data_IF_993004040424
#
_entry.id   IF_993004040424
#
_cell.length_a   1.000
_cell.length_b   1.000
_cell.length_c   1.000
_cell.angle_alpha   90.00
_cell.angle_beta   90.00
_cell.angle_gamma   90.00
#
_symmetry.space_group_name_H-M   'P 1'
#
loop_
_entity.id
_entity.type
_entity.pdbx_description
1 polymer ?
#
# COMPACT_ATOMS: atom_id res chain seq x y z
N UNK A 1 -14.71 24.91 -2.57
CA UNK A 1 -13.15 24.37 -1.94
C UNK A 1 -12.37 24.56 -2.73
N UNK A 2 -12.52 24.60 -4.68
CA UNK A 2 -11.51 24.88 -5.49
C UNK A 2 -11.10 26.23 -5.73
N UNK A 3 -11.84 27.31 -6.08
CA UNK A 3 -11.63 29.10 -5.51
C UNK A 3 -10.47 29.88 -4.59
N UNK A 4 -10.67 29.04 -3.91
CA UNK A 4 -9.76 29.26 -2.23
C UNK A 4 -8.31 29.09 -2.58
N UNK A 5 -8.16 27.91 -3.58
CA UNK A 5 -6.58 27.60 -3.56
C UNK A 5 -5.88 28.50 -4.61
N UNK A 6 -7.12 28.59 -5.94
CA UNK A 6 -6.46 29.44 -6.86
C UNK A 6 -6.17 31.21 -6.66
N UNK A 7 -7.42 31.24 -5.32
CA UNK A 7 -6.74 32.90 -4.70
C UNK A 7 -5.69 32.99 -4.34
N UNK A 8 -5.00 32.10 -3.23
CA UNK A 8 -3.93 32.20 -2.81
C UNK A 8 -2.65 31.94 -3.48
N UNK A 9 -2.66 30.95 -4.42
CA UNK A 9 -1.79 31.27 -5.32
C UNK A 9 -1.18 32.11 -6.56
N UNK A 10 -2.51 32.84 -6.82
CA UNK A 10 -2.58 34.52 -7.32
C UNK A 10 -2.20 35.52 -6.76
N UNK A 11 -2.30 35.40 -5.14
CA UNK A 11 -1.23 36.36 -4.28
C UNK A 11 -0.42 36.19 -4.14
N UNK A 12 0.27 34.70 -4.23
CA UNK A 12 1.86 34.68 -3.61
C UNK A 12 2.18 35.03 -4.93
N UNK A 13 2.20 34.77 -5.96
CA UNK A 13 2.18 35.05 -7.53
C UNK A 13 2.49 36.59 -7.90
N UNK A 14 1.94 37.18 -7.24
CA UNK A 14 1.90 38.66 -6.94
C UNK A 14 2.59 39.08 -6.32
N UNK A 15 2.89 38.75 -4.68
CA UNK A 15 4.41 39.33 -3.75
C UNK A 15 5.45 38.84 -4.45
N UNK A 16 5.75 37.24 -5.01
CA UNK A 16 6.59 37.06 -5.38
C UNK A 16 7.02 38.20 -7.07
N UNK A 17 6.23 38.56 -7.46
CA UNK A 17 6.34 39.21 -8.78
C UNK A 17 7.20 40.98 -8.20
N UNK A 18 6.56 41.35 -7.12
CA UNK A 18 6.80 42.59 -6.42
C UNK A 18 8.19 42.73 -6.08
N UNK A 19 8.50 41.82 -5.51
CA UNK A 19 10.28 41.46 -4.64
C UNK A 19 10.77 41.84 -6.19
N UNK A 20 10.76 40.68 -6.74
CA UNK A 20 11.63 40.19 -7.81
C UNK A 20 11.94 41.51 -8.26
N UNK A 21 10.65 42.58 -9.11
CA UNK A 21 10.89 44.10 -9.56
C UNK A 21 11.48 44.80 -8.66
N UNK A 22 11.10 44.81 -7.42
CA UNK A 22 11.97 45.73 -5.94
C UNK A 22 13.17 45.27 -6.12
N UNK A 23 13.85 44.37 -6.27
CA UNK A 23 15.27 43.71 -6.12
C UNK A 23 16.21 43.92 -7.50
N UNK A 24 15.29 44.35 -8.83
CA UNK A 24 15.98 44.68 -9.74
C UNK A 24 16.17 46.13 -9.73
N UNK A 25 14.99 46.98 -9.05
CA UNK A 25 15.26 48.08 -9.10
C UNK A 25 16.76 48.54 -8.10
N UNK A 26 16.88 47.70 -6.92
CA UNK A 26 17.71 48.02 -6.37
C UNK A 26 19.32 48.08 -6.97
N UNK A 27 19.26 47.47 -7.54
CA UNK A 27 20.79 46.77 -8.42
C UNK A 27 21.17 47.01 -9.57
N UNK A 28 19.38 47.91 -10.30
CA UNK A 28 20.31 48.78 -11.26
C UNK A 28 20.60 50.22 -11.25
N UNK A 29 20.77 50.28 -9.05
CA UNK A 29 21.16 51.61 -8.92
C UNK A 29 22.97 51.33 -8.56
N UNK A 30 23.65 50.40 -8.60
CA UNK A 30 25.15 49.93 -8.84
C UNK A 30 26.00 50.45 -10.16
N UNK A 31 26.57 50.92 -9.74
CA UNK A 31 27.48 51.45 -11.81
C UNK A 31 27.82 50.21 -12.09
N UNK A 32 27.30 49.30 -12.19
CA UNK A 32 27.65 48.62 -13.01
C UNK A 32 26.79 47.48 -14.05
N UNK A 33 26.52 48.43 -15.23
CA UNK A 33 25.96 48.36 -16.14
C UNK A 33 26.07 46.65 -17.20
N UNK A 34 25.43 45.55 -16.34
CA UNK A 34 25.57 44.53 -16.59
C UNK A 34 24.11 44.85 -17.35
N UNK A 35 24.20 43.39 -18.48
CA UNK A 35 22.52 42.98 -19.34
C UNK A 35 21.77 42.67 -18.28
N UNK A 36 20.58 41.96 -17.83
CA UNK A 36 20.29 41.57 -17.08
C UNK A 36 18.68 40.73 -17.91
N UNK A 37 19.07 39.35 -18.27
CA UNK A 37 17.74 38.54 -18.75
C UNK A 37 16.81 38.13 -17.80
N UNK A 38 15.67 38.63 -18.03
CA UNK A 38 14.22 37.84 -17.51
C UNK A 38 13.38 37.01 -18.09
N UNK A 39 13.85 35.70 -18.02
CA UNK A 39 13.07 34.25 -19.35
C UNK A 39 12.21 33.87 -17.90
N UNK A 40 10.80 33.57 -18.89
CA UNK A 40 9.86 32.59 -18.70
C UNK A 40 10.00 31.21 -18.25
N UNK A 41 10.06 30.57 -17.26
CA UNK A 41 10.39 29.15 -17.11
C UNK A 41 9.03 28.53 -17.48
N UNK A 42 9.48 27.82 -18.83
CA UNK A 42 8.10 26.92 -19.45
C UNK A 42 8.36 26.04 -20.07
N UNK A 43 7.56 25.14 -19.82
CA UNK A 43 7.60 23.79 -21.02
C UNK A 43 5.90 23.51 -21.71
N UNK A 44 6.20 23.14 -22.85
CA UNK A 44 5.15 23.24 -23.60
C UNK A 44 3.88 24.28 -22.83
N UNK A 45 2.98 24.04 -22.51
CA UNK A 45 1.40 24.42 -22.00
C UNK A 45 1.54 24.77 -20.22
N UNK A 46 2.74 24.24 -19.74
CA UNK A 46 2.87 23.89 -18.63
C UNK A 46 3.62 25.58 -18.06
N UNK A 47 3.30 26.78 -17.67
CA UNK A 47 4.03 27.69 -16.96
C UNK A 47 4.88 27.11 -15.70
N UNK A 48 5.90 27.13 -15.57
CA UNK A 48 6.45 26.70 -13.89
C UNK A 48 7.15 28.22 -13.27
N UNK A 49 7.40 29.52 -13.85
CA UNK A 49 8.13 30.59 -13.41
C UNK A 49 8.72 31.04 -14.37
N UNK A 50 9.81 32.47 -13.08
CA UNK A 50 10.37 33.12 -14.15
C UNK A 50 12.30 32.97 -13.55
N UNK A 51 13.54 32.81 -14.49
CA UNK A 51 13.84 33.33 -13.86
C UNK A 51 15.28 34.60 -14.51
N UNK A 52 15.59 34.81 -14.17
CA UNK A 52 16.69 36.48 -13.84
C UNK A 52 18.29 36.08 -13.71
N UNK A 53 18.72 36.21 -14.81
CA UNK A 53 20.27 36.15 -14.62
C UNK A 53 20.95 37.89 -15.37
N UNK A 54 21.82 37.99 -14.37
CA UNK A 54 22.57 39.51 -14.45
C UNK A 54 24.00 38.76 -15.24
N UNK A 55 25.02 39.69 -15.81
CA UNK A 55 25.89 39.72 -16.39
C UNK A 55 26.63 38.74 -17.27
N UNK A 56 25.68 38.40 -18.00
CA UNK A 56 25.51 37.05 -19.31
C UNK A 56 25.86 38.02 -20.69
N UNK A 57 26.44 38.77 -20.91
CA UNK A 57 26.73 39.58 -22.33
C UNK A 57 27.22 38.93 -23.26
N UNK A 58 28.19 37.78 -22.55
CA UNK A 58 28.49 37.05 -23.64
C UNK A 58 27.69 35.75 -24.67
N UNK A 59 27.06 35.11 -23.21
CA UNK A 59 26.23 33.92 -23.51
C UNK A 59 25.21 33.81 -24.02
N UNK A 60 24.59 35.35 -23.61
CA UNK A 60 23.14 35.80 -24.61
C UNK A 60 23.54 36.48 -25.95
N UNK A 61 24.35 36.66 -26.21
CA UNK A 61 25.02 37.04 -27.84
C UNK A 61 25.38 35.38 -28.51
N UNK A 62 26.01 34.66 -27.89
CA UNK A 62 26.27 33.15 -28.54
C UNK A 62 24.78 32.55 -28.55
N UNK A 63 23.77 32.54 -28.03
CA UNK A 63 22.60 31.98 -27.48
C UNK A 63 22.84 30.39 -26.91
N UNK A 64 24.01 30.40 -26.16
CA UNK A 64 24.09 29.54 -24.86
C UNK A 64 23.06 29.60 -23.85
N UNK A 65 22.56 31.05 -23.02
CA UNK A 65 21.86 31.10 -22.48
C UNK A 65 20.35 30.50 -22.87
N UNK A 66 19.60 30.63 -23.76
CA UNK A 66 18.59 30.08 -24.13
C UNK A 66 18.36 28.32 -23.76
N UNK A 67 19.87 27.72 -24.84
CA UNK A 67 20.18 26.47 -24.48
C UNK A 67 19.80 25.85 -22.80
N UNK A 68 20.89 26.67 -22.29
CA UNK A 68 20.76 26.31 -21.14
C UNK A 68 19.53 26.31 -20.48
N UNK A 69 18.29 27.33 -20.98
CA UNK A 69 17.09 27.60 -20.11
C UNK A 69 15.75 26.68 -20.59
N UNK A 70 16.20 26.26 -21.81
CA UNK A 70 15.44 25.36 -22.20
C UNK A 70 15.59 23.57 -21.90
N UNK A 71 16.67 23.57 -21.40
CA UNK A 71 17.35 22.32 -20.76
C UNK A 71 17.32 22.36 -19.13
N UNK A 72 17.02 23.39 -18.64
CA UNK A 72 16.30 23.95 -17.17
C UNK A 72 14.78 23.12 -16.99
N UNK A 73 13.80 24.18 -17.97
CA UNK A 73 12.58 23.55 -18.24
C UNK A 73 12.69 22.60 -18.57
N UNK A 74 12.51 21.42 -19.48
CA UNK A 74 12.62 20.30 -19.99
C UNK A 74 13.56 19.29 -18.28
N UNK A 75 14.33 19.75 -17.78
CA UNK A 75 14.82 18.93 -16.51
C UNK A 75 13.76 18.86 -15.23
N UNK A 76 12.91 20.08 -14.83
CA UNK A 76 11.80 20.53 -14.07
C UNK A 76 10.64 20.14 -14.98
N UNK A 77 10.45 20.07 -15.73
CA UNK A 77 9.16 19.41 -16.44
C UNK A 77 9.39 17.85 -15.78
N UNK A 78 10.28 17.00 -16.50
CA UNK A 78 10.41 15.76 -16.36
C UNK A 78 10.80 15.34 -14.47
N UNK A 79 10.95 16.48 -13.55
CA UNK A 79 11.12 15.89 -12.05
C UNK A 79 9.42 16.08 -11.67
N UNK A 80 8.49 16.99 -12.78
CA UNK A 80 7.22 17.33 -11.83
C UNK A 80 6.45 16.38 -12.67
N UNK A 81 6.78 15.88 -13.51
CA UNK A 81 6.02 14.59 -14.52
C UNK A 81 6.20 13.40 -13.74
N UNK A 82 7.87 12.82 -13.02
CA UNK A 82 8.08 11.88 -12.40
C UNK A 82 7.44 11.74 -10.76
N UNK A 83 7.23 12.64 -10.00
CA UNK A 83 6.55 13.21 -8.79
C UNK A 83 4.79 12.83 -9.12
N UNK A 84 4.08 13.41 -10.41
CA UNK A 84 3.02 13.29 -10.43
C UNK A 84 3.10 11.43 -10.35
N UNK A 85 3.57 11.00 -11.31
CA UNK A 85 3.62 9.61 -11.69
C UNK A 85 3.28 9.02 -10.14
N UNK A 86 4.61 8.81 -9.48
CA UNK A 86 4.72 8.59 -8.20
C UNK A 86 3.90 8.49 -7.17
N UNK A 87 3.10 9.67 -7.47
CA UNK A 87 2.17 9.86 -6.19
C UNK A 87 0.16 9.19 -6.93
N UNK A 88 0.12 9.03 -8.35
CA UNK A 88 -0.80 7.81 -9.05
C UNK A 88 -0.62 6.93 -8.29
N UNK A 89 0.83 6.44 -8.95
CA UNK A 89 1.26 5.03 -8.72
C UNK A 89 0.95 4.61 -6.87
N UNK A 90 1.27 5.62 -5.98
CA UNK A 90 1.30 5.16 -4.84
C UNK A 90 -0.98 5.46 -4.00
N UNK A 91 -1.28 6.01 -5.00
CA UNK A 91 -2.62 5.82 -4.81
C UNK A 91 -2.80 4.40 -5.19
N UNK A 92 -3.10 4.06 -6.56
CA UNK A 92 -3.10 2.92 -6.89
C UNK A 92 -2.60 1.56 -6.56
N UNK A 93 -1.45 1.54 -5.77
CA UNK A 93 -1.14 0.89 -4.62
C UNK A 93 -1.88 0.81 -3.24
N UNK A 94 -2.37 1.59 -2.83
CA UNK A 94 -3.55 2.24 -1.71
C UNK A 94 -4.74 1.11 -2.32
N UNK A 95 -5.03 1.12 -3.44
CA UNK A 95 -6.67 0.72 -4.02
C UNK A 95 -6.59 -0.47 -4.02
N UNK A 96 -5.28 -1.07 -4.63
CA UNK A 96 -4.85 -2.23 -4.76
C UNK A 96 -3.93 -3.49 -3.79
N UNK A 97 -4.25 -2.92 -2.19
CA UNK A 97 -3.85 -3.28 -1.29
C UNK A 97 -5.34 -4.28 -0.75
N UNK A 98 -6.14 -4.07 -0.69
CA UNK A 98 -8.02 -5.20 -0.96
C UNK A 98 -8.34 -6.15 -1.54
N UNK A 99 -8.54 -7.80 -1.08
CA UNK A 99 -8.76 -8.34 -1.95
C UNK A 99 -10.66 -8.08 -2.00
N UNK A 100 -10.88 -8.07 -3.60
CA UNK A 100 -11.65 -7.62 -4.08
C UNK A 100 -13.28 -8.45 -3.60
N UNK A 101 -13.02 -9.52 -3.30
CA UNK A 101 -13.66 -10.82 -3.04
C UNK A 101 -14.56 -10.67 -0.82
N UNK A 102 -13.25 -10.82 -0.24
CA UNK A 102 -13.20 -10.42 1.30
C UNK A 102 -13.38 -9.29 1.78
N UNK A 103 -12.62 -8.11 1.34
CA UNK A 103 -12.63 -7.08 1.74
C UNK A 103 -11.66 -6.53 2.63
N UNK A 104 -10.66 -7.73 2.90
CA UNK A 104 -9.86 -7.75 3.46
C UNK A 104 -8.03 -7.61 2.70
N UNK A 105 -7.10 -7.30 3.58
CA UNK A 105 -6.04 -6.74 2.15
C UNK A 105 -5.53 -8.03 1.96
N UNK A 106 -5.12 -7.81 0.95
CA UNK A 106 -4.35 -9.02 -0.29
C UNK A 106 -2.82 -8.94 -0.10
N UNK A 107 -2.22 -9.98 -0.79
CA UNK A 107 -0.92 -10.15 -1.08
C UNK A 107 -0.22 -8.96 -0.48
N UNK A 108 -0.49 -8.17 -1.78
CA UNK A 108 0.39 -6.68 -1.72
C UNK A 108 0.08 -5.73 -0.89
N UNK A 109 -0.94 -5.68 0.10
CA UNK A 109 -1.27 -5.02 1.70
C UNK A 109 -0.09 -5.68 2.47
N UNK A 110 -0.35 -7.03 2.67
CA UNK A 110 0.75 -8.28 3.65
C UNK A 110 1.98 -7.72 3.42
N UNK A 111 2.74 -7.55 2.06
CA UNK A 111 3.90 -6.80 1.48
C UNK A 111 4.63 -5.55 2.65
N UNK A 112 3.68 -5.12 2.43
CA UNK A 112 3.73 -3.26 2.33
C UNK A 112 3.66 -3.34 4.39
N UNK A 113 2.27 -3.64 4.74
CA UNK A 113 1.72 -3.30 6.20
C UNK A 113 1.80 -4.16 6.89
N UNK A 114 2.44 -5.52 6.39
CA UNK A 114 2.66 -6.96 7.31
C UNK A 114 4.02 -6.49 7.87
N UNK A 115 4.98 -5.75 7.12
CA UNK A 115 6.52 -5.61 7.21
C UNK A 115 6.51 -4.75 8.40
N UNK A 116 5.75 -3.41 8.47
CA UNK A 116 5.74 -2.42 9.17
C UNK A 116 4.89 -2.78 10.63
N UNK A 117 3.75 -3.52 10.39
CA UNK A 117 3.46 -4.04 11.62
C UNK A 117 4.24 -4.92 12.79
N UNK A 118 4.86 -5.95 11.88
CA UNK A 118 5.80 -6.88 12.40
C UNK A 118 7.48 -6.01 12.99
N UNK A 119 7.98 -4.60 12.48
CA UNK A 119 9.27 -3.85 12.72
C UNK A 119 8.61 -3.14 13.75
N UNK A 120 7.33 -2.30 13.84
CA UNK A 120 6.78 -1.47 14.94
C UNK A 120 6.27 -2.50 16.03
N UNK A 121 6.19 -3.74 15.58
CA UNK A 121 5.75 -4.32 17.43
C UNK A 121 7.39 -4.73 17.40
N UNK A 122 8.06 -5.29 16.97
CA UNK A 122 9.83 -5.30 17.30
C UNK A 122 10.02 -3.64 18.52
N UNK A 123 10.37 -2.93 17.58
CA UNK A 123 10.39 -1.33 18.00
C UNK A 123 9.76 -1.03 19.51
N UNK A 124 8.09 -1.52 19.92
CA UNK A 124 7.52 -1.35 20.88
C UNK A 124 7.55 -2.88 22.12
N UNK A 125 8.43 -3.36 21.66
CA UNK A 125 8.95 -4.58 23.03
C UNK A 125 7.86 -5.45 22.62
N UNK A 126 6.93 -5.93 21.61
CA UNK A 126 5.83 -6.84 21.56
C UNK A 126 5.80 -7.48 20.56
N UNK A 127 5.07 -9.09 21.15
CA UNK A 127 5.69 -10.17 20.49
C UNK A 127 4.59 -10.45 19.60
N UNK A 128 4.93 -10.85 18.20
CA UNK A 128 4.07 -10.73 17.05
C UNK A 128 3.20 -12.74 16.89
N UNK A 129 2.26 -12.85 16.72
CA UNK A 129 1.79 -14.07 16.53
C UNK A 129 1.29 -13.53 14.53
N UNK A 130 1.78 -14.84 14.31
CA UNK A 130 1.52 -15.24 12.84
C UNK A 130 0.73 -16.34 12.90
N UNK A 131 -0.57 -15.88 12.09
CA UNK A 131 -1.53 -17.16 12.05
C UNK A 131 -1.93 -17.52 10.68
N UNK A 132 -1.85 -18.25 9.80
CA UNK A 132 -1.96 -18.77 8.86
C UNK A 132 -2.94 -19.70 8.31
N UNK A 133 -4.21 -19.70 7.78
CA UNK A 133 -5.25 -20.69 7.79
C UNK A 133 -5.45 -20.98 6.31
N UNK A 134 -6.00 -22.48 6.11
CA UNK A 134 -6.21 -22.79 4.56
C UNK A 134 -7.72 -23.26 5.09
N UNK A 135 -8.12 -22.89 3.86
CA UNK A 135 -9.86 -23.21 3.95
C UNK A 135 -9.73 -25.38 3.57
N UNK A 136 -10.49 -25.92 3.96
CA UNK A 136 -10.11 -27.29 3.97
C UNK A 136 -11.36 -27.30 2.58
N UNK A 137 -10.72 -28.19 1.79
CA UNK A 137 -11.69 -29.04 1.05
C UNK A 137 -12.47 -28.00 0.22
N UNK A 138 -11.59 -26.70 -0.44
CA UNK A 138 -12.35 -25.82 -1.24
C UNK A 138 -12.45 -26.14 -2.79
N UNK A 139 -12.19 -27.09 -3.45
CA UNK A 139 -11.76 -27.87 -4.43
C UNK A 139 -13.24 -28.87 -4.90
N UNK A 140 -13.27 -29.08 -3.39
CA UNK A 140 -15.12 -30.40 -3.71
C UNK A 140 -15.90 -29.39 -3.02
N UNK A 141 -15.84 -28.24 -2.67
CA UNK A 141 -16.99 -27.14 -2.78
C UNK A 141 -17.29 -27.18 -3.88
N UNK A 142 -16.13 -26.28 -4.67
CA UNK A 142 -16.53 -25.77 -6.11
C UNK A 142 -17.23 -26.78 -7.22
N UNK A 143 -16.20 -27.62 -6.98
CA UNK A 143 -16.75 -29.05 -7.74
C UNK A 143 -18.30 -29.77 -7.70
N UNK A 144 -18.91 -29.33 -6.33
CA UNK A 144 -19.83 -30.12 -5.77
C UNK A 144 -21.12 -29.06 -5.89
N UNK A 145 -20.85 -27.91 -5.17
CA UNK A 145 -21.65 -27.02 -4.99
C UNK A 145 -21.86 -25.69 -6.30
N UNK A 146 -20.92 -25.34 -6.94
CA UNK A 146 -20.06 -24.46 -7.88
C UNK A 146 -19.41 -23.53 -7.04
N UNK A 147 -18.91 -22.78 -8.00
CA UNK A 147 -17.97 -21.63 -7.86
C UNK A 147 -18.69 -20.41 -6.61
N UNK A 148 -19.64 -20.61 -7.01
CA UNK A 148 -20.38 -19.31 -6.14
C UNK A 148 -20.16 -19.81 -4.57
N UNK A 149 -20.72 -21.22 -4.38
CA UNK A 149 -20.22 -21.43 -3.00
C UNK A 149 -18.81 -21.37 -2.56
N UNK A 150 -18.06 -21.67 -3.41
CA UNK A 150 -16.55 -21.34 -3.08
C UNK A 150 -16.29 -20.23 -2.88
N UNK A 151 -17.11 -18.99 -3.67
CA UNK A 151 -16.39 -17.58 -3.35
C UNK A 151 -17.29 -17.35 -1.69
N UNK A 152 -18.32 -17.56 -1.97
CA UNK A 152 -19.58 -17.91 -0.03
C UNK A 152 -18.39 -18.33 0.70
N UNK A 153 -17.44 -19.43 0.57
CA UNK A 153 -16.42 -19.69 1.56
C UNK A 153 -15.37 -18.78 1.82
N UNK A 154 -15.01 -18.65 1.20
CA UNK A 154 -13.75 -17.21 1.29
C UNK A 154 -14.01 -16.45 1.28
N UNK A 155 -15.22 -15.74 1.41
CA UNK A 155 -16.06 -14.23 1.62
C UNK A 155 -15.97 -14.35 3.57
N UNK A 156 -17.01 -15.61 3.46
CA UNK A 156 -17.26 -15.68 5.06
C UNK A 156 -15.83 -15.73 6.01
N UNK A 157 -15.16 -16.93 5.78
CA UNK A 157 -13.86 -16.58 5.76
C UNK A 157 -13.14 -15.23 6.15
N UNK A 158 -12.39 -14.50 5.24
CA UNK A 158 -12.33 -12.74 5.01
C UNK A 158 -12.94 -12.47 5.82
N UNK A 159 -14.29 -12.09 6.21
CA UNK A 159 -15.19 -11.46 6.99
C UNK A 159 -14.75 -12.25 8.71
N UNK A 160 -14.89 -13.17 8.74
CA UNK A 160 -14.79 -13.75 10.41
C UNK A 160 -13.40 -13.10 10.77
N UNK A 161 -12.03 -13.40 9.70
CA UNK A 161 -11.06 -12.91 10.16
C UNK A 161 -11.15 -10.97 10.64
N UNK A 162 -11.99 -10.76 9.58
CA UNK A 162 -11.98 -9.09 9.74
C UNK A 162 -12.73 -8.54 10.87
N UNK A 163 -13.40 -9.76 11.40
CA UNK A 163 -14.39 -9.19 12.94
C UNK A 163 -13.74 -9.36 14.22
N UNK A 164 -12.45 -10.20 13.97
CA UNK A 164 -11.93 -10.94 14.90
C UNK A 164 -10.31 -9.71 15.05
N UNK A 165 -9.86 -8.89 13.37
CA UNK A 165 -9.35 -8.03 13.43
C UNK A 165 -9.80 -6.66 14.44
N UNK A 166 -9.11 -6.49 15.56
CA UNK A 166 -8.98 -5.29 16.10
C UNK A 166 -8.15 -4.20 15.34
N UNK A 167 -7.64 -2.77 16.30
CA UNK A 167 -6.51 -1.72 15.85
C UNK A 167 -5.41 -2.76 15.95
N UNK A 168 -5.20 -3.45 16.57
CA UNK A 168 -3.93 -4.30 16.81
C UNK A 168 -3.85 -5.81 16.24
N UNK A 169 -4.25 -5.72 14.78
CA UNK A 169 -4.35 -6.87 13.84
C UNK A 169 -5.10 -7.19 12.37
N UNK A 170 -3.86 -7.54 11.59
CA UNK A 170 -4.06 -7.22 10.34
C UNK A 170 -4.28 -8.35 9.50
N UNK A 171 -5.72 -8.71 8.99
CA UNK A 171 -6.53 -9.83 8.14
C UNK A 171 -5.93 -9.60 6.54
N UNK A 172 -5.19 -10.42 6.16
CA UNK A 172 -5.05 -10.61 4.61
C UNK A 172 -4.93 -12.13 3.88
N UNK A 173 -5.44 -12.07 2.63
CA UNK A 173 -5.73 -13.09 1.78
C UNK A 173 -4.66 -12.91 1.02
N UNK A 174 -3.94 -14.36 1.54
CA UNK A 174 -2.47 -14.42 0.65
C UNK A 174 -2.66 -14.73 -0.68
N UNK A 175 -3.39 -16.07 -0.57
CA UNK A 175 -3.78 -16.90 -1.92
C UNK A 175 -5.36 -16.95 -2.16
N UNK A 176 -5.33 -18.28 -2.78
CA UNK A 176 -7.11 -18.63 -3.41
C UNK A 176 -8.22 -19.22 -2.92
N UNK A 177 -7.30 -20.17 -1.18
CA UNK A 177 -7.68 -20.05 -0.38
C UNK A 177 -6.83 -20.32 0.96
N UNK A 178 -6.11 -19.16 1.01
CA UNK A 178 -5.21 -19.12 2.02
C UNK A 178 -5.09 -17.76 2.62
N UNK A 179 -5.38 -17.63 4.23
CA UNK A 179 -5.19 -16.59 4.73
C UNK A 179 -4.04 -16.49 5.62
N UNK A 180 -3.78 -14.94 5.77
CA UNK A 180 -2.97 -14.58 6.95
C UNK A 180 -3.44 -13.84 8.48
N UNK A 181 -3.88 -13.76 9.22
CA UNK A 181 -3.56 -12.81 10.32
C UNK A 181 -2.29 -12.46 11.36
N UNK A 182 -1.83 -11.34 11.17
CA UNK A 182 -0.79 -11.10 11.89
C UNK A 182 -1.74 -10.09 13.43
N UNK A 183 -0.97 -10.37 14.59
CA UNK A 183 -2.08 -9.99 15.45
C UNK A 183 -0.48 -9.75 16.19
N UNK A 184 -0.74 -9.28 17.64
CA UNK A 184 -0.24 -9.03 18.86
C UNK A 184 -0.60 -9.72 19.99
N UNK A 185 0.31 -10.72 20.50
CA UNK A 185 0.46 -11.71 21.56
C UNK A 185 -1.06 -11.65 22.46
N UNK A 186 -1.02 -10.24 22.95
CA UNK A 186 -1.86 -9.85 24.14
C UNK A 186 -3.60 -9.75 23.51
N UNK A 187 -3.97 -9.78 22.36
CA UNK A 187 -4.97 -9.94 21.41
C UNK A 187 -6.07 -11.31 21.76
N UNK A 188 -5.00 -12.34 22.46
CA UNK A 188 -6.12 -13.19 22.67
C UNK A 188 -6.51 -14.15 21.96
N UNK A 189 -6.45 -13.82 20.30
CA UNK A 189 -6.98 -14.68 19.15
C UNK A 189 -5.60 -15.75 19.24
N UNK A 190 -6.72 -17.09 18.98
CA UNK A 190 -6.24 -17.96 18.90
C UNK A 190 -7.01 -18.96 17.68
N UNK A 191 -6.33 -19.85 17.17
CA UNK A 191 -6.95 -21.10 16.27
C UNK A 191 -8.68 -21.34 16.33
N UNK A 192 -9.06 -21.45 18.04
CA UNK A 192 -10.19 -21.69 18.17
C UNK A 192 -11.04 -20.87 18.30
N UNK A 193 -10.42 -19.36 18.34
CA UNK A 193 -11.71 -17.90 18.55
C UNK A 193 -11.92 -18.17 16.83
N UNK A 194 -11.12 -18.08 15.49
CA UNK A 194 -10.89 -18.19 14.68
C UNK A 194 -12.07 -19.16 13.58
N UNK A 195 -11.93 -20.13 14.23
CA UNK A 195 -13.10 -21.72 14.04
C UNK A 195 -14.37 -20.92 14.09
N UNK A 196 -14.40 -20.46 15.72
CA UNK A 196 -15.52 -20.03 16.37
C UNK A 196 -16.51 -19.05 15.38
N UNK A 197 -15.20 -17.93 14.94
CA UNK A 197 -16.22 -16.51 14.54
C UNK A 197 -16.22 -17.11 13.28
N UNK A 198 -15.36 -17.85 12.11
CA UNK A 198 -16.02 -18.60 11.00
C UNK A 198 -17.49 -19.34 11.41
N UNK A 199 -17.38 -20.29 12.13
CA UNK A 199 -19.09 -21.00 12.25
C UNK A 199 -19.87 -19.83 12.28
N UNK A 200 -19.55 -18.42 13.46
CA UNK A 200 -20.55 -18.02 13.87
C UNK A 200 -20.96 -16.52 12.38
N UNK A 201 -20.04 -17.15 11.53
CA UNK A 201 -20.06 -15.84 10.40
C UNK A 201 -21.23 -16.70 9.53
N UNK A 202 -20.55 -17.77 9.30
CA UNK A 202 -21.74 -18.76 8.64
C UNK A 202 -23.01 -18.81 8.78
N UNK A 203 -23.17 -18.81 10.37
CA UNK A 203 -24.66 -19.34 10.70
C UNK A 203 -25.36 -17.73 11.16
N UNK A 204 -25.23 -16.84 9.98
CA UNK A 204 -25.85 -15.94 10.18
C UNK A 204 -26.88 -15.35 8.71
N UNK A 205 -26.22 -16.12 7.74
CA UNK A 205 -27.18 -16.65 6.61
C UNK A 205 -27.41 -18.19 6.21
N UNK A 206 -28.24 -17.72 4.93
CA UNK A 206 -28.37 -19.35 4.68
C UNK A 206 -27.42 -20.11 4.02
N UNK A 207 -26.27 -20.88 4.31
CA UNK A 207 -25.57 -21.45 3.49
C UNK A 207 -25.65 -22.43 2.58
N UNK A 208 -24.66 -22.19 0.96
CA UNK A 208 -25.04 -22.81 0.34
C UNK A 208 -24.35 -24.16 0.14
N UNK A 209 -23.84 -24.00 1.34
CA UNK A 209 -23.40 -25.92 1.53
C UNK A 209 -23.62 -26.83 2.48
N UNK A 210 -23.58 -27.40 2.57
CA UNK A 210 -24.47 -28.82 3.79
C UNK A 210 -23.18 -28.87 4.93
N UNK A 211 -22.33 -29.04 4.70
CA UNK A 211 -21.16 -29.41 5.18
C UNK A 211 -20.76 -27.91 6.11
N UNK A 212 -20.08 -28.43 7.39
CA UNK A 212 -19.32 -26.99 7.89
C UNK A 212 -18.33 -26.81 7.38
N UNK A 213 -18.35 -25.25 7.40
CA UNK A 213 -16.77 -24.76 6.62
C UNK A 213 -15.74 -24.68 7.84
N UNK A 214 -14.40 -26.14 7.65
CA UNK A 214 -13.15 -26.25 8.28
C UNK A 214 -12.28 -25.16 8.10
N UNK A 215 -11.45 -25.23 8.62
CA UNK A 215 -9.84 -24.37 8.40
C UNK A 215 -8.91 -25.18 9.19
N UNK A 216 -7.60 -25.44 7.94
CA UNK A 216 -6.10 -25.81 8.56
C UNK A 216 -5.72 -24.47 8.96
N UNK A 217 -5.28 -24.36 10.51
CA UNK A 217 -4.30 -23.23 11.08
C UNK A 217 -3.09 -23.36 11.72
N UNK A 218 -1.92 -23.00 10.82
CA UNK A 218 -0.86 -22.63 12.27
C UNK A 218 -0.36 -21.44 12.89
N UNK A 219 -0.10 -21.21 14.12
CA UNK A 219 0.31 -20.04 14.57
C UNK A 219 1.59 -20.75 15.08
N UNK A 220 2.28 -19.28 14.70
CA UNK A 220 3.45 -18.98 15.65
C UNK A 220 3.79 -17.87 16.22
N UNK A 221 4.41 -17.71 17.32
CA UNK A 221 4.93 -16.40 18.16
C UNK A 221 6.28 -16.06 17.87
N UNK A 222 6.21 -15.10 17.26
CA UNK A 222 7.71 -14.34 16.69
C UNK A 222 8.05 -13.28 17.97
N UNK A 223 8.93 -13.15 19.08
CA UNK A 223 9.42 -12.80 20.03
C UNK A 223 10.34 -11.78 19.51
N UNK A 224 9.30 -10.55 20.13
CA UNK A 224 10.34 -9.03 19.73
C UNK A 224 11.90 -8.79 19.71
N UNK A 225 12.53 -9.29 19.88
CA UNK A 225 14.00 -9.35 20.07
C UNK A 225 14.47 -10.30 19.45
N UNK A 226 13.74 -11.37 18.52
CA UNK A 226 14.58 -12.13 17.65
C UNK A 226 14.48 -11.80 16.53
N UNK A 227 16.22 -12.30 16.15
CA UNK A 227 17.28 -11.73 14.86
C UNK A 227 16.32 -12.39 13.65
N UNK A 228 15.19 -13.20 13.65
CA UNK A 228 14.70 -13.35 12.42
C UNK A 228 14.24 -12.52 11.72
N UNK A 229 14.05 -12.86 10.45
CA UNK A 229 12.89 -11.35 9.79
C UNK A 229 11.48 -11.96 9.91
N UNK A 230 10.72 -11.59 9.00
CA UNK A 230 9.44 -11.54 9.06
C UNK A 230 9.29 -12.82 8.26
N UNK A 231 10.20 -13.27 6.92
CA UNK A 231 9.68 -14.35 6.19
C UNK A 231 10.04 -15.81 7.04
N UNK A 232 11.04 -15.91 7.88
CA UNK A 232 11.17 -16.97 8.82
C UNK A 232 10.01 -17.12 9.19
N UNK A 233 9.18 -16.52 9.99
CA UNK A 233 7.97 -16.54 10.91
C UNK A 233 6.56 -17.15 9.76
N UNK A 234 6.76 -16.40 8.69
CA UNK A 234 5.63 -16.78 7.95
C UNK A 234 5.64 -18.25 7.29
N UNK A 235 7.19 -18.54 7.09
CA UNK A 235 6.98 -19.71 6.54
C UNK A 235 7.21 -20.82 7.74
N UNK A 236 7.22 -20.81 8.96
CA UNK A 236 6.85 -21.46 9.77
C UNK A 236 5.56 -21.61 10.10
N UNK A 237 4.43 -20.43 10.16
CA UNK A 237 3.26 -20.48 10.04
C UNK A 237 2.76 -21.30 9.22
N UNK A 238 3.16 -21.40 7.81
CA UNK A 238 2.60 -21.94 7.07
C UNK A 238 3.05 -23.71 6.97
N UNK A 239 4.23 -23.92 7.52
CA UNK A 239 4.40 -25.23 7.99
C UNK A 239 3.65 -25.69 8.76
N UNK A 240 3.37 -25.20 10.02
CA UNK A 240 2.52 -25.42 11.24
C UNK A 240 0.99 -25.70 10.79
N UNK A 241 0.66 -24.69 9.85
CA UNK A 241 -0.97 -24.93 9.02
C UNK A 241 -0.67 -25.81 8.23
N UNK A 242 0.17 -26.48 7.29
CA UNK A 242 0.23 -27.78 6.41
C UNK A 242 0.40 -28.98 7.12
N UNK A 243 0.93 -29.24 8.58
CA UNK A 243 1.02 -30.45 9.01
C UNK A 243 -0.31 -30.72 9.68
N UNK A 244 -1.08 -29.72 9.94
CA UNK A 244 -2.73 -29.31 10.20
C UNK A 244 -3.81 -30.12 9.01
N UNK A 245 -3.55 -29.51 8.22
CA UNK A 245 -3.81 -30.20 7.08
C UNK A 245 -3.95 -31.38 6.32
N UNK A 246 -2.28 -31.51 6.06
CA UNK A 246 -2.44 -33.64 6.70
C UNK A 246 -3.09 -34.49 7.66
N UNK A 247 -3.12 -33.84 9.02
CA UNK A 247 -3.52 -34.57 9.94
C UNK A 247 -5.48 -34.61 9.34
N UNK A 248 -5.60 -33.35 9.17
CA UNK A 248 -6.84 -33.10 8.17
C UNK A 248 -7.71 -34.51 7.16
N UNK A 249 -6.50 -34.57 6.46
CA UNK A 249 -6.92 -35.20 5.07
C UNK A 249 -6.57 -37.17 5.64
N UNK A 250 -6.08 -36.80 6.53
CA UNK A 250 -5.74 -38.47 7.40
C UNK A 250 -6.86 -38.54 7.70
N UNK A 251 -7.56 -37.85 8.39
CA UNK A 251 -8.33 -38.36 9.21
C UNK A 251 -10.18 -38.63 8.28
N UNK A 252 -10.27 -37.35 7.66
CA UNK A 252 -11.11 -37.39 6.37
C UNK A 252 -11.63 -38.35 5.11
N UNK A 253 -10.25 -38.19 4.74
CA UNK A 253 -9.65 -39.49 3.24
C UNK A 253 -9.43 -37.69 2.17
N UNK A 254 -8.85 -38.25 1.52
CA UNK A 254 -8.61 -37.76 0.35
C UNK A 254 -9.98 -38.16 -0.91
N UNK A 255 -10.92 -37.36 -0.56
CA UNK A 255 -12.08 -37.93 -1.54
C UNK A 255 -11.74 -37.68 -3.52
N UNK A 256 -10.10 -37.45 -3.64
CA UNK A 256 -10.02 -36.88 -4.73
C UNK A 256 -9.88 -38.45 -5.49
N UNK A 257 -10.21 -39.70 -5.21
CA UNK A 257 -10.23 -41.08 -5.38
C UNK A 257 -11.25 -41.55 -5.79
N UNK A 258 -12.54 -41.12 -6.63
CA UNK A 258 -13.58 -41.56 -7.07
C UNK A 258 -14.25 -41.16 -8.66
#
# INVERSE_FOLDING_TARGET
MTDDLFSQEAKSYRSCKREVLNWCNEKNRTEEGGVQVFMPLHYQLHRMGYCMVAGVDEMFRTGILETFFRNICYALENYIQRKQYQEVNLKLQKLYRIDQLTGIYNRFGMEDLGQKFYERNCEYHINTKFIFCDINRLKYINDTYGHKAGDWVIRKTGEALGRLAAEDSLPFRFGGDEFLLLTREESGITAESIRQSIAVVCGEETSPIRESLEVSIGVILAPWDSEYNMDVYLNQADEAMYEEKKMYHEKYGDRRRR
#
